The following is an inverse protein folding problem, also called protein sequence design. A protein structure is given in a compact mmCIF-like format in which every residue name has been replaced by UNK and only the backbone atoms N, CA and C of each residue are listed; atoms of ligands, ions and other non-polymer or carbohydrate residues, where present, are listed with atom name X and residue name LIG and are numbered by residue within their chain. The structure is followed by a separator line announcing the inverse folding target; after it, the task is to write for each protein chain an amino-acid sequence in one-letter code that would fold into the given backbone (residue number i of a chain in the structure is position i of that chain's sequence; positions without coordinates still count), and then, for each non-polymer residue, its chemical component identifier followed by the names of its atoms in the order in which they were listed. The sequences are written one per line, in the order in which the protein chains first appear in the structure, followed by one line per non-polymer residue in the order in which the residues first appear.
data_IF_633116581533
#
_entry.id   IF_633116581533
#
_cell.length_a   1.000
_cell.length_b   1.000
_cell.length_c   1.000
_cell.angle_alpha   90.00
_cell.angle_beta   90.00
_cell.angle_gamma   90.00
#
_symmetry.space_group_name_H-M   'P 1'
#
loop_
_entity.id
_entity.type
_entity.pdbx_description
1 polymer ?
#
# COMPACT_ATOMS: atom_id res chain seq x y z
N UNK A 1 24.67 48.89 -82.75
CA UNK A 1 25.61 48.69 -81.74
C UNK A 1 24.96 47.61 -80.61
N UNK A 2 24.71 46.61 -80.64
CA UNK A 2 24.23 45.20 -79.56
C UNK A 2 24.97 45.31 -78.91
N UNK A 3 24.23 45.61 -77.33
CA UNK A 3 25.50 45.02 -75.92
C UNK A 3 24.17 43.96 -75.38
N UNK A 4 25.24 42.36 -75.73
CA UNK A 4 24.41 41.72 -74.71
C UNK A 4 24.95 41.76 -73.67
N UNK A 5 23.84 41.65 -72.57
CA UNK A 5 23.97 40.71 -71.14
C UNK A 5 23.79 39.23 -70.78
N UNK A 6 24.59 38.69 -70.15
CA UNK A 6 24.72 37.09 -69.49
C UNK A 6 23.81 37.57 -68.54
N UNK A 7 23.26 36.25 -68.40
CA UNK A 7 22.07 35.53 -67.46
C UNK A 7 22.97 34.97 -66.73
N UNK A 8 23.02 35.44 -65.77
CA UNK A 8 23.66 34.32 -64.54
C UNK A 8 22.60 34.52 -63.35
N UNK A 9 22.13 33.80 -62.68
CA UNK A 9 21.67 33.85 -61.52
C UNK A 9 20.22 32.54 -61.57
N UNK A 10 20.03 31.69 -61.54
CA UNK A 10 20.14 31.23 -60.09
C UNK A 10 20.89 29.60 -59.88
N UNK A 11 21.57 29.76 -58.80
CA UNK A 11 21.90 28.34 -58.23
C UNK A 11 22.31 28.69 -56.61
N UNK A 12 21.89 29.18 -56.23
CA UNK A 12 22.10 29.52 -54.85
C UNK A 12 20.98 29.13 -53.70
N UNK A 13 19.67 29.10 -54.17
CA UNK A 13 18.63 28.87 -53.33
C UNK A 13 18.45 27.30 -53.05
N UNK A 14 19.02 26.46 -53.45
CA UNK A 14 18.40 25.09 -53.37
C UNK A 14 19.35 24.85 -52.02
N UNK A 15 20.67 25.02 -51.60
CA UNK A 15 21.13 24.20 -50.82
C UNK A 15 20.59 24.44 -49.17
N UNK A 16 20.16 25.41 -48.66
CA UNK A 16 19.83 25.88 -47.57
C UNK A 16 18.55 25.26 -47.11
N UNK A 17 17.54 24.63 -47.89
CA UNK A 17 16.24 24.08 -47.85
C UNK A 17 16.31 22.52 -47.19
N UNK A 18 17.50 21.50 -47.29
CA UNK A 18 18.00 20.50 -47.58
C UNK A 18 18.55 20.32 -46.18
N UNK A 19 19.36 21.39 -45.29
CA UNK A 19 19.96 21.60 -43.99
C UNK A 19 19.08 21.75 -42.93
N UNK A 20 17.65 22.19 -43.12
CA UNK A 20 16.94 22.13 -41.83
C UNK A 20 16.20 21.17 -42.09
N UNK A 21 15.68 20.44 -42.70
CA UNK A 21 14.97 18.82 -42.79
C UNK A 21 15.93 18.08 -42.06
N UNK A 22 17.39 17.88 -41.87
CA UNK A 22 17.65 16.91 -41.13
C UNK A 22 18.01 16.58 -39.80
N UNK A 23 17.60 18.19 -39.49
CA UNK A 23 17.84 19.02 -37.61
C UNK A 23 16.44 18.14 -37.34
N UNK A 24 15.26 18.60 -37.88
CA UNK A 24 14.07 18.31 -37.22
C UNK A 24 13.86 16.53 -37.22
N UNK A 25 14.29 15.97 -38.03
CA UNK A 25 14.43 14.70 -37.71
C UNK A 25 15.25 14.00 -37.19
N UNK A 26 16.22 14.67 -36.72
CA UNK A 26 17.08 14.33 -35.15
C UNK A 26 16.39 14.40 -34.23
N UNK A 27 15.96 15.81 -34.19
CA UNK A 27 15.55 16.05 -32.52
C UNK A 27 14.32 14.92 -32.36
N UNK A 28 13.43 14.48 -33.44
CA UNK A 28 12.22 13.75 -33.35
C UNK A 28 12.90 12.12 -32.74
N UNK A 29 14.03 11.54 -33.30
CA UNK A 29 14.20 10.25 -32.79
C UNK A 29 15.16 10.35 -31.65
N UNK A 30 15.86 11.56 -31.13
CA UNK A 30 16.71 11.69 -30.16
C UNK A 30 14.90 11.41 -28.61
N UNK A 31 13.99 12.61 -29.33
CA UNK A 31 13.09 12.36 -28.11
C UNK A 31 12.20 11.12 -28.03
N UNK A 32 11.81 10.42 -29.00
CA UNK A 32 11.18 9.11 -28.87
C UNK A 32 12.30 8.29 -28.07
N UNK A 33 13.47 8.41 -28.44
CA UNK A 33 14.38 7.43 -27.54
C UNK A 33 14.69 7.68 -26.02
N UNK A 34 14.50 9.25 -25.92
CA UNK A 34 14.65 9.47 -24.78
C UNK A 34 13.64 9.24 -23.23
N UNK A 35 11.88 9.39 -24.69
CA UNK A 35 10.96 8.95 -24.14
C UNK A 35 10.43 7.17 -23.39
N UNK A 36 11.58 6.57 -24.55
CA UNK A 36 10.86 5.09 -24.23
C UNK A 36 11.99 4.68 -23.23
N UNK A 37 13.39 5.10 -22.90
CA UNK A 37 14.17 4.93 -21.90
C UNK A 37 13.45 5.05 -20.72
N UNK A 38 12.89 6.48 -20.70
CA UNK A 38 12.08 6.84 -19.66
C UNK A 38 11.25 5.78 -19.06
N UNK A 39 10.35 4.82 -19.98
CA UNK A 39 8.86 4.53 -19.92
C UNK A 39 9.71 3.06 -19.35
N UNK A 40 10.67 2.31 -19.84
CA UNK A 40 11.64 1.13 -19.60
C UNK A 40 12.04 1.72 -18.15
N UNK A 41 12.42 2.74 -17.51
CA UNK A 41 12.71 2.83 -16.36
C UNK A 41 11.80 2.78 -15.63
N UNK A 42 10.16 3.69 -15.76
CA UNK A 42 9.13 3.45 -14.83
C UNK A 42 8.61 2.14 -14.57
N UNK A 43 8.26 1.18 -15.61
CA UNK A 43 8.17 -0.13 -15.93
C UNK A 43 9.02 -0.90 -14.62
N UNK A 44 10.45 -0.28 -15.00
CA UNK A 44 11.41 -1.13 -13.57
C UNK A 44 11.08 -0.68 -12.61
N UNK A 45 11.29 0.77 -12.55
CA UNK A 45 10.46 1.24 -11.16
C UNK A 45 9.21 0.55 -10.25
N UNK A 46 8.27 0.48 -11.49
CA UNK A 46 6.90 -0.37 -10.97
C UNK A 46 7.19 -1.74 -10.49
N UNK A 47 8.02 -2.40 -11.31
CA UNK A 47 8.57 -4.08 -11.12
C UNK A 47 9.33 -3.65 -9.39
N UNK A 48 10.04 -2.77 -9.15
CA UNK A 48 11.23 -3.13 -8.14
C UNK A 48 10.01 -2.46 -6.66
N UNK A 49 9.24 -1.95 -7.21
CA UNK A 49 8.37 -1.35 -5.67
C UNK A 49 7.13 -2.48 -5.12
N UNK A 50 6.57 -3.25 -6.35
CA UNK A 50 5.74 -4.22 -6.57
C UNK A 50 6.31 -5.43 -5.57
N UNK A 51 7.85 -6.02 -6.19
CA UNK A 51 8.58 -6.78 -4.99
C UNK A 51 9.16 -6.30 -4.01
N UNK A 52 8.53 -4.56 -3.48
CA UNK A 52 8.87 -4.08 -1.64
C UNK A 52 7.83 -4.54 -1.19
N UNK A 53 6.71 -4.88 -1.60
CA UNK A 53 5.41 -5.04 -1.35
C UNK A 53 5.61 -5.71 -0.12
N UNK A 54 5.08 -6.04 1.29
CA UNK A 54 5.27 -6.77 2.31
C UNK A 54 3.83 -7.94 1.95
N UNK A 55 4.19 -9.18 2.09
CA UNK A 55 3.40 -10.36 1.90
C UNK A 55 2.08 -9.77 2.79
N UNK A 56 0.98 -10.85 2.41
CA UNK A 56 -0.62 -10.63 3.01
C UNK A 56 0.11 -11.31 4.49
N UNK A 57 0.49 -12.62 4.73
CA UNK A 57 0.91 -13.14 5.71
C UNK A 57 2.26 -12.66 6.57
N UNK A 58 2.50 -11.35 6.36
CA UNK A 58 3.40 -10.32 6.61
C UNK A 58 2.49 -9.45 7.80
N UNK A 59 1.99 -8.89 6.73
CA UNK A 59 0.81 -7.80 7.31
C UNK A 59 -0.16 -8.51 8.90
N UNK A 60 -0.22 -9.42 8.58
CA UNK A 60 -0.98 -10.55 9.47
C UNK A 60 -0.44 -10.69 10.55
N UNK A 61 0.55 -10.74 10.55
CA UNK A 61 1.95 -11.35 11.45
C UNK A 61 2.04 -10.33 12.37
N UNK A 62 2.63 -8.74 11.96
CA UNK A 62 1.94 -7.79 12.40
C UNK A 62 0.74 -7.63 13.24
N UNK A 63 -0.68 -7.35 12.78
CA UNK A 63 -1.43 -7.41 13.59
C UNK A 63 -1.97 -8.65 14.03
N UNK A 64 -1.48 -9.67 14.34
CA UNK A 64 -1.39 -10.19 15.16
C UNK A 64 -0.59 -10.22 16.83
N UNK A 65 0.51 -9.13 16.42
CA UNK A 65 1.26 -9.21 17.45
C UNK A 65 0.86 -7.17 18.16
N UNK A 66 0.26 -6.50 17.37
CA UNK A 66 -0.53 -5.42 17.79
C UNK A 66 -2.00 -5.98 18.66
N UNK A 67 -2.88 -6.76 18.32
CA UNK A 67 -3.60 -7.46 18.79
C UNK A 67 -3.57 -8.31 20.19
N UNK A 68 -2.68 -9.23 20.22
CA UNK A 68 -2.11 -9.77 21.69
C UNK A 68 -1.53 -8.20 22.17
N UNK A 69 -0.78 -7.36 22.34
CA UNK A 69 -0.16 -6.35 22.75
C UNK A 69 -1.82 -5.60 23.45
N UNK A 70 -2.09 -5.29 22.49
CA UNK A 70 -3.47 -4.18 22.98
C UNK A 70 -4.14 -5.14 24.18
N UNK A 71 -4.80 -6.32 24.33
CA UNK A 71 -5.24 -6.89 25.27
C UNK A 71 -4.60 -6.78 26.88
N UNK A 72 -3.02 -7.23 26.06
CA UNK A 72 -2.02 -7.01 27.78
C UNK A 72 -2.50 -5.20 28.48
N UNK A 73 -2.06 -4.69 27.54
CA UNK A 73 -2.29 -3.01 27.95
C UNK A 73 -3.45 -2.83 28.36
N UNK A 74 -4.70 -3.18 27.88
CA UNK A 74 -5.88 -2.80 28.49
C UNK A 74 -6.02 -3.86 29.69
N UNK A 75 -6.28 -4.30 29.57
CA UNK A 75 -6.00 -5.18 31.09
C UNK A 75 -5.29 -4.97 31.80
N UNK A 76 -4.28 -4.56 32.07
CA UNK A 76 -3.61 -3.79 32.60
C UNK A 76 -3.87 -2.13 33.46
N UNK A 77 -5.06 -1.78 32.50
CA UNK A 77 -5.46 -0.19 32.88
C UNK A 77 -4.50 0.97 32.01
N UNK A 78 -3.35 -0.07 31.08
CA UNK A 78 -2.99 1.03 29.82
C UNK A 78 -3.57 1.20 29.41
N UNK A 79 -3.99 2.36 29.44
CA UNK A 79 -5.10 2.65 28.42
C UNK A 79 -4.17 3.59 26.69
N UNK A 80 -4.12 4.33 27.12
CA UNK A 80 -2.84 5.08 26.15
C UNK A 80 -2.11 4.01 25.21
N UNK A 81 -1.80 2.99 25.59
CA UNK A 81 -1.11 1.63 25.30
C UNK A 81 -1.72 1.04 24.18
N UNK A 82 -3.46 0.65 24.75
CA UNK A 82 -4.08 0.23 24.13
C UNK A 82 -4.50 0.84 22.66
N UNK A 83 -4.79 1.79 22.84
CA UNK A 83 -5.29 2.88 21.93
C UNK A 83 -4.17 2.89 20.79
N UNK A 84 -2.89 2.90 20.93
CA UNK A 84 -1.49 2.79 20.18
C UNK A 84 -1.61 1.65 19.57
N UNK A 85 -1.95 0.56 20.14
CA UNK A 85 -2.13 -0.55 19.71
C UNK A 85 -3.49 -0.93 18.27
N UNK A 86 -4.08 -0.43 18.79
CA UNK A 86 -5.08 -0.29 17.89
C UNK A 86 -4.92 0.49 16.96
N UNK A 87 -4.66 1.50 16.94
CA UNK A 87 -4.25 1.98 15.59
C UNK A 87 -3.28 1.42 14.96
N UNK A 88 -2.24 1.14 15.26
CA UNK A 88 -1.21 -0.32 14.30
C UNK A 88 -1.95 -1.33 14.05
N UNK A 89 -2.89 -1.87 14.65
CA UNK A 89 -3.82 -2.53 13.67
C UNK A 89 -4.87 -2.24 12.90
N UNK A 90 -5.16 -0.76 12.84
CA UNK A 90 -6.12 -0.27 11.67
C UNK A 90 -4.97 0.29 10.51
N UNK A 91 -3.97 0.75 10.85
CA UNK A 91 -3.54 0.77 9.42
C UNK A 91 -2.76 -0.58 9.11
N UNK A 92 -2.29 -1.34 9.83
CA UNK A 92 -1.60 -2.75 9.12
C UNK A 92 -2.97 -3.65 8.58
N UNK A 93 -4.76 -3.28 8.81
CA UNK A 93 -5.59 -3.72 7.71
C UNK A 93 -5.36 -2.95 6.60
N UNK A 94 -5.33 -1.55 6.64
CA UNK A 94 -5.60 -0.95 5.78
C UNK A 94 -4.53 -1.11 4.69
N UNK A 95 -2.78 -1.43 5.24
CA UNK A 95 -1.91 -1.75 4.13
C UNK A 95 -2.53 -2.94 3.60
N UNK A 96 -2.94 -3.84 4.40
CA UNK A 96 -3.49 -5.40 3.97
C UNK A 96 -4.38 -5.23 2.22
N UNK A 97 -5.57 -4.57 2.64
CA UNK A 97 -6.01 -3.72 1.74
C UNK A 97 -5.60 -3.50 0.88
N UNK A 98 -4.63 -2.39 0.56
CA UNK A 98 -3.83 -1.57 -0.33
C UNK A 98 -3.28 -2.49 -0.79
N UNK A 99 -1.93 -3.03 -0.24
CA UNK A 99 -0.86 -3.83 -0.94
C UNK A 99 -1.09 -5.38 -1.70
N UNK A 100 -2.39 -5.75 -0.82
CA UNK A 100 -3.34 -7.17 -1.22
C UNK A 100 -4.47 -7.57 -1.34
N UNK A 101 -5.11 -6.76 -2.37
CA UNK A 101 -6.87 -5.91 -2.88
C UNK A 101 -6.92 -7.95 -2.71
N UNK A 102 -6.61 -8.51 -3.27
CA UNK A 102 -6.63 -10.08 -3.64
C UNK A 102 -5.52 -10.76 -3.34
N UNK A 103 -6.38 -11.79 -2.72
CA UNK A 103 -5.19 -13.40 -1.91
C UNK A 103 -5.73 -14.70 -2.08
N UNK A 104 -5.10 -15.30 -2.84
CA UNK A 104 -5.21 -16.71 -3.66
C UNK A 104 -6.84 -16.88 -3.79
N UNK A 105 -7.21 -15.41 -4.86
CA UNK A 105 -8.74 -15.68 -5.09
C UNK A 105 -9.63 -14.99 -4.19
N UNK A 106 -9.76 -14.87 -3.11
CA UNK A 106 -10.32 -13.77 -1.75
C UNK A 106 -9.97 -11.99 -1.63
N UNK A 107 -11.31 -12.18 -2.21
CA UNK A 107 -11.50 -10.74 -2.05
C UNK A 107 -11.03 -9.94 -0.71
N UNK A 108 -9.76 -9.53 -0.38
CA UNK A 108 -9.18 -8.82 0.67
C UNK A 108 -10.19 -7.54 1.07
N UNK A 109 -9.71 -7.05 -0.17
CA UNK A 109 -10.11 -5.60 -0.03
C UNK A 109 -11.75 -5.48 0.37
N UNK A 110 -12.72 -6.08 0.16
CA UNK A 110 -14.16 -6.24 0.68
C UNK A 110 -14.33 -7.16 1.55
N UNK A 111 -13.31 -8.21 2.28
CA UNK A 111 -13.58 -8.67 3.45
C UNK A 111 -13.28 -7.99 4.60
N UNK A 112 -12.14 -7.38 4.54
CA UNK A 112 -11.63 -6.81 5.82
C UNK A 112 -12.75 -5.57 6.29
N UNK A 113 -12.90 -4.90 5.86
CA UNK A 113 -13.90 -3.90 6.00
C UNK A 113 -15.44 -4.18 6.46
N UNK A 114 -15.31 -5.28 5.89
CA UNK A 114 -16.93 -5.43 6.34
C UNK A 114 -17.47 -5.99 7.37
N UNK A 115 -16.38 -7.01 8.23
CA UNK A 115 -16.11 -8.07 8.89
C UNK A 115 -15.60 -7.56 9.95
N UNK A 116 -14.77 -6.26 9.82
CA UNK A 116 -13.70 -5.77 10.74
C UNK A 116 -14.49 -4.40 11.30
N UNK A 117 -15.15 -3.52 10.65
CA UNK A 117 -15.07 -2.34 11.24
C UNK A 117 -15.85 -1.96 12.06
N UNK A 118 -17.32 -2.90 12.29
CA UNK A 118 -17.90 -2.74 13.57
C UNK A 118 -17.33 -3.46 14.77
N UNK A 119 -16.62 -4.12 15.08
CA UNK A 119 -16.24 -4.63 15.78
C UNK A 119 -14.49 -4.12 16.66
N UNK A 120 -14.29 -3.04 15.28
CA UNK A 120 -13.38 -2.13 15.53
C UNK A 120 -13.58 -0.87 16.38
N UNK A 121 -14.50 -0.51 16.17
CA UNK A 121 -15.27 0.54 16.91
C UNK A 121 -15.60 0.40 18.07
N UNK A 122 -16.11 -0.61 18.54
CA UNK A 122 -16.28 -1.48 19.22
C UNK A 122 -15.44 -1.48 20.66
N UNK A 123 -14.57 -1.79 20.22
CA UNK A 123 -12.71 -1.44 20.67
C UNK A 123 -12.56 -0.42 20.75
N UNK A 124 -12.33 0.51 19.94
CA UNK A 124 -12.35 1.82 20.48
C UNK A 124 -13.05 2.80 21.14
N UNK A 125 -14.46 2.40 21.23
CA UNK A 125 -15.02 3.28 21.81
C UNK A 125 -14.88 2.73 23.50
N UNK A 126 -14.66 1.43 23.93
CA UNK A 126 -14.39 0.61 25.39
C UNK A 126 -13.15 1.55 25.61
N UNK A 127 -12.27 1.67 24.68
CA UNK A 127 -10.80 2.34 24.90
C UNK A 127 -10.91 3.16 25.99
N UNK A 128 -11.74 4.31 24.90
CA UNK A 128 -11.46 6.09 24.85
C UNK A 128 -12.64 6.02 26.27
N UNK A 129 -13.22 4.98 26.45
CA UNK A 129 -14.21 5.27 27.82
C UNK A 129 -13.70 4.52 29.11
N UNK A 130 -12.49 4.04 29.05
CA UNK A 130 -11.46 3.19 29.59
C UNK A 130 -12.38 1.80 30.56
N UNK A 131 -13.27 1.51 29.86
CA UNK A 131 -14.38 0.34 30.25
C UNK A 131 -13.60 -1.29 29.47
N UNK A 132 -12.84 -1.57 31.08
CA UNK A 132 -12.54 -3.10 31.17
C UNK A 132 -13.19 -4.35 30.55
N UNK A 133 -14.56 -4.09 30.86
CA UNK A 133 -15.84 -4.76 30.96
C UNK A 133 -16.13 -5.08 29.72
N UNK A 134 -16.29 -3.81 29.07
CA UNK A 134 -16.63 -3.40 27.50
C UNK A 134 -15.47 -3.58 26.71
N UNK A 135 -14.41 -3.47 26.98
CA UNK A 135 -13.38 -3.47 26.29
C UNK A 135 -13.02 -5.30 26.25
N UNK A 136 -13.27 -6.08 27.03
CA UNK A 136 -12.80 -7.86 26.74
C UNK A 136 -14.06 -8.23 25.86
N UNK A 137 -15.49 -7.70 26.20
CA UNK A 137 -16.53 -8.01 25.13
C UNK A 137 -16.04 -7.73 23.74
N UNK A 138 -15.72 -6.70 23.50
CA UNK A 138 -15.65 -5.83 22.11
C UNK A 138 -14.33 -6.78 21.48
N UNK A 139 -12.73 -7.62 22.54
CA UNK A 139 -12.15 -7.49 21.95
C UNK A 139 -12.07 -9.28 21.49
N UNK A 140 -13.34 -9.53 21.85
CA UNK A 140 -13.71 -10.63 21.78
C UNK A 140 -14.48 -11.00 20.35
N UNK A 141 -15.15 -9.69 20.20
CA UNK A 141 -16.45 -9.70 19.09
C UNK A 141 -14.78 -9.17 17.93
N UNK A 142 -13.72 -8.81 18.00
CA UNK A 142 -13.16 -8.36 17.06
C UNK A 142 -12.23 -10.06 16.43
N UNK A 143 -11.74 -10.61 17.86
CA UNK A 143 -11.00 -11.74 17.26
C UNK A 143 -11.81 -12.91 16.72
N UNK A 144 -13.24 -13.09 16.80
CA UNK A 144 -14.35 -13.29 16.37
C UNK A 144 -14.36 -12.95 15.12
N UNK A 145 -14.07 -11.77 14.55
CA UNK A 145 -14.48 -11.26 13.31
C UNK A 145 -13.30 -11.59 12.44
N UNK A 146 -11.76 -11.42 13.05
CA UNK A 146 -10.92 -11.78 12.81
C UNK A 146 -10.96 -13.34 11.95
N UNK A 147 -11.14 -14.52 12.73
CA UNK A 147 -11.24 -15.82 12.42
C UNK A 147 -12.32 -16.03 11.60
N UNK A 148 -13.90 -14.93 11.28
CA UNK A 148 -14.23 -15.24 10.40
C UNK A 148 -13.99 -14.63 9.15
N UNK A 149 -12.77 -13.42 8.44
CA UNK A 149 -12.55 -12.96 7.49
C UNK A 149 -11.50 -14.12 7.01
N UNK A 150 -10.36 -15.15 7.96
CA UNK A 150 -9.93 -15.88 7.71
C UNK A 150 -10.44 -17.00 6.78
N UNK A 151 -11.87 -17.23 7.38
CA UNK A 151 -12.72 -18.36 7.01
C UNK A 151 -13.29 -18.02 5.80
N UNK A 152 -13.96 -16.88 5.61
CA UNK A 152 -14.20 -16.10 4.28
C UNK A 152 -13.33 -16.08 3.27
N UNK A 153 -11.73 -16.35 3.69
CA UNK A 153 -10.73 -15.91 3.06
C UNK A 153 -10.25 -17.64 2.42
N UNK A 154 -10.89 -18.49 2.94
CA UNK A 154 -10.72 -20.02 2.70
C UNK A 154 -9.14 -20.63 3.81
N UNK A 155 -9.16 -19.70 4.84
CA UNK A 155 -8.13 -20.34 5.79
C UNK A 155 -8.78 -20.00 7.22
N UNK A 156 -10.06 -21.17 7.14
CA UNK A 156 -10.73 -21.41 8.29
C UNK A 156 -9.93 -21.92 9.67
N UNK A 157 -8.50 -22.66 9.14
CA UNK A 157 -7.70 -23.25 10.11
C UNK A 157 -7.23 -22.04 11.11
N UNK A 158 -7.01 -20.76 10.61
CA UNK A 158 -6.39 -19.52 11.29
C UNK A 158 -7.35 -19.12 12.16
N UNK A 159 -7.43 -19.16 13.59
CA UNK A 159 -8.57 -18.73 14.31
C UNK A 159 -7.83 -17.98 15.91
N UNK A 160 -8.35 -16.79 15.30
CA UNK A 160 -7.81 -15.57 16.65
C UNK A 160 -8.91 -15.61 17.67
N UNK A 161 -8.27 -15.38 19.13
CA UNK A 161 -8.77 -16.13 20.39
C UNK A 161 -8.17 -15.22 20.95
N UNK A 162 -8.47 -15.28 22.57
CA UNK A 162 -7.56 -13.83 23.30
C UNK A 162 -6.39 -14.84 24.39
N UNK A 163 -5.30 -14.12 24.18
CA UNK A 163 -4.22 -14.41 24.61
C UNK A 163 -4.30 -14.98 25.75
N UNK A 164 -3.16 -15.95 26.06
CA UNK A 164 -3.85 -16.90 27.45
C UNK A 164 -2.15 -16.43 28.19
N UNK A 165 -1.01 -16.42 27.48
CA UNK A 165 0.46 -15.86 28.17
C UNK A 165 0.90 -14.52 27.20
N UNK A 166 1.79 -14.30 28.55
CA UNK A 166 2.31 -13.02 28.09
C UNK A 166 3.61 -13.26 26.94
N UNK A 167 3.84 -13.00 26.13
CA UNK A 167 4.48 -13.36 25.21
C UNK A 167 5.74 -12.39 24.71
N UNK A 168 5.22 -10.95 25.33
CA UNK A 168 6.41 -10.07 25.08
C UNK A 168 6.85 -9.54 26.45
N UNK A 169 8.10 -10.24 27.15
CA UNK A 169 8.93 -10.38 28.09
C UNK A 169 9.36 -9.03 28.65
N UNK A 170 9.54 -8.26 27.06
CA UNK A 170 10.89 -7.33 27.04
C UNK A 170 9.64 -5.65 26.75
N UNK A 171 8.67 -6.08 27.08
CA UNK A 171 7.81 -4.67 27.30
C UNK A 171 6.95 -4.67 28.20
N UNK A 172 6.80 -3.39 28.89
CA UNK A 172 5.72 -2.84 29.99
C UNK A 172 4.62 -2.63 29.69
N UNK A 173 3.70 -3.25 29.85
CA UNK A 173 2.34 -3.11 29.74
C UNK A 173 1.48 -2.36 31.01
N UNK A 174 1.94 -2.19 32.02
CA UNK A 174 1.57 -1.33 33.08
C UNK A 174 1.72 0.08 32.73
N UNK A 175 1.07 0.86 33.43
CA UNK A 175 0.93 2.55 32.89
C UNK A 175 2.33 2.98 33.84
#
# INVERSE_FOLDING_TARGET
MKKILPLLAPLLFAACFTALSGCAAQQQNTSVASTAALEAEIAKLKSDVDDLKPGLGEIMGVIQQHHAKMYYAATKDNWPLADYELGEIQESLDDAVKFNPTFKGAPVADLVPSLTKASLAQVHDAIAKKDKKAFLSAYNSLSSSCSNCHKAANHPFIQIQTPTDAQFSDQKFTP
#
